data_IF_001990730811
#
_entry.id   IF_001990730811
#
_cell.length_a   1.000
_cell.length_b   1.000
_cell.length_c   1.000
_cell.angle_alpha   90.00
_cell.angle_beta   90.00
_cell.angle_gamma   90.00
#
_symmetry.space_group_name_H-M   'P 1'
#
loop_
_entity.id
_entity.type
_entity.pdbx_description
1 polymer ?
#
# COMPACT_ATOMS: atom_id res chain seq x y z
N UNK A 1 10.32 5.32 -49.88
CA UNK A 1 12.18 5.32 -50.11
C UNK A 1 12.84 5.58 -48.78
N UNK A 2 12.81 5.51 -47.93
CA UNK A 2 12.97 3.86 -47.21
C UNK A 2 12.90 4.29 -45.79
N UNK A 3 11.94 3.54 -45.02
CA UNK A 3 12.20 3.15 -43.23
C UNK A 3 13.42 2.60 -43.19
N UNK A 4 14.31 2.80 -42.30
CA UNK A 4 15.18 2.31 -41.15
C UNK A 4 15.15 2.98 -39.97
N UNK A 5 14.54 2.30 -38.63
CA UNK A 5 15.22 2.58 -37.36
C UNK A 5 14.96 1.29 -37.11
N UNK A 6 16.11 0.71 -36.34
CA UNK A 6 16.55 -0.04 -35.80
C UNK A 6 15.83 -0.76 -35.37
N UNK A 7 15.97 -2.46 -35.53
CA UNK A 7 15.54 -3.58 -34.99
C UNK A 7 16.72 -3.62 -33.50
N UNK A 8 16.39 -3.58 -32.62
CA UNK A 8 16.99 -4.35 -31.39
C UNK A 8 16.56 -5.47 -30.83
N UNK A 9 17.25 -6.38 -31.47
CA UNK A 9 17.40 -7.84 -31.02
C UNK A 9 18.07 -8.04 -30.23
N UNK A 10 17.62 -7.96 -28.72
CA UNK A 10 18.64 -8.60 -27.45
C UNK A 10 17.37 -9.84 -27.22
N UNK A 11 17.84 -11.06 -28.04
CA UNK A 11 17.78 -11.98 -27.47
C UNK A 11 19.27 -12.22 -26.14
N UNK A 12 18.81 -13.28 -25.88
CA UNK A 12 19.54 -14.64 -25.05
C UNK A 12 20.71 -14.19 -24.03
N UNK A 13 19.96 -15.50 -22.97
CA UNK A 13 20.76 -15.90 -22.01
C UNK A 13 20.94 -15.84 -20.24
N UNK A 14 19.80 -15.99 -20.21
CA UNK A 14 19.81 -16.49 -18.45
C UNK A 14 19.30 -17.82 -18.44
N UNK A 15 20.33 -18.75 -18.38
CA UNK A 15 20.17 -19.79 -18.30
C UNK A 15 20.13 -19.84 -16.40
N UNK A 16 18.81 -19.96 -16.17
CA UNK A 16 18.50 -20.18 -14.46
C UNK A 16 18.95 -21.49 -14.26
N UNK A 17 19.52 -22.18 -13.97
CA UNK A 17 20.15 -23.19 -13.34
C UNK A 17 19.40 -23.46 -12.46
N UNK A 18 18.28 -24.54 -12.73
CA UNK A 18 17.54 -24.90 -11.88
C UNK A 18 18.24 -25.82 -11.17
N UNK A 19 18.80 -25.31 -9.84
CA UNK A 19 18.65 -26.03 -9.08
C UNK A 19 17.98 -26.99 -8.29
N UNK A 20 18.18 -28.27 -8.72
CA UNK A 20 17.35 -29.57 -7.73
C UNK A 20 17.35 -29.15 -6.38
N UNK A 21 16.82 -28.78 -5.32
CA UNK A 21 16.99 -28.07 -4.51
C UNK A 21 15.98 -29.25 -3.80
N UNK A 22 16.21 -30.60 -3.77
CA UNK A 22 15.91 -31.83 -2.94
C UNK A 22 16.09 -31.89 -1.40
N UNK A 23 15.14 -30.88 -1.00
CA UNK A 23 15.51 -31.01 0.38
C UNK A 23 14.64 -32.52 0.98
N UNK A 24 15.21 -33.53 0.89
CA UNK A 24 14.47 -34.54 1.69
C UNK A 24 13.86 -33.51 3.05
N UNK A 25 12.40 -33.67 2.85
CA UNK A 25 11.99 -33.26 4.61
C UNK A 25 12.13 -34.27 5.71
N UNK A 26 13.29 -34.56 6.01
CA UNK A 26 13.72 -34.60 7.39
C UNK A 26 12.87 -34.16 8.31
N UNK A 27 11.71 -34.37 9.13
CA UNK A 27 10.93 -33.35 10.48
C UNK A 27 12.15 -33.73 11.43
N UNK A 28 13.23 -32.72 11.32
CA UNK A 28 13.77 -32.24 12.42
C UNK A 28 13.12 -31.93 13.51
N UNK A 29 12.22 -32.91 14.58
CA UNK A 29 11.67 -32.81 15.97
C UNK A 29 10.86 -33.65 16.51
N UNK A 30 11.46 -34.31 16.98
CA UNK A 30 10.26 -35.56 17.86
C UNK A 30 9.13 -34.66 18.15
N UNK A 31 7.62 -35.23 17.30
CA UNK A 31 6.59 -35.81 17.49
C UNK A 31 5.81 -34.77 18.61
N UNK A 32 5.81 -33.67 19.03
CA UNK A 32 5.07 -32.99 19.85
C UNK A 32 4.32 -31.53 18.94
N UNK A 33 3.20 -31.84 18.63
CA UNK A 33 2.49 -30.56 18.14
C UNK A 33 2.85 -29.42 18.17
N UNK A 34 3.88 -28.57 17.18
CA UNK A 34 4.10 -27.54 18.14
C UNK A 34 2.78 -26.66 17.90
N UNK A 35 1.82 -26.10 19.01
CA UNK A 35 0.80 -25.21 19.02
C UNK A 35 1.50 -23.94 17.93
N UNK A 36 0.78 -23.64 16.87
CA UNK A 36 1.68 -22.73 16.02
C UNK A 36 0.50 -21.42 16.89
N UNK A 37 1.87 -20.59 17.57
CA UNK A 37 1.42 -19.71 18.18
C UNK A 37 0.42 -18.42 17.04
N UNK A 38 -0.65 -18.61 17.95
CA UNK A 38 -1.71 -17.41 17.04
C UNK A 38 -1.12 -16.03 17.64
N UNK A 39 -0.16 -15.52 17.13
CA UNK A 39 -0.47 -13.98 16.89
C UNK A 39 -0.42 -13.05 15.91
N UNK A 40 -1.33 -12.24 16.60
CA UNK A 40 -2.08 -11.43 15.43
C UNK A 40 -1.32 -10.74 14.65
N UNK A 41 -1.65 -10.36 13.23
CA UNK A 41 -0.94 -9.46 12.03
C UNK A 41 -0.70 -8.26 12.79
N UNK A 42 0.53 -7.60 12.02
CA UNK A 42 1.26 -6.46 12.49
C UNK A 42 0.26 -5.21 12.30
N UNK A 43 0.32 -4.52 13.22
CA UNK A 43 -0.17 -3.45 12.99
C UNK A 43 0.11 -2.43 12.37
N UNK A 44 -0.15 -1.10 11.89
CA UNK A 44 1.00 -0.07 11.25
C UNK A 44 0.63 0.25 9.73
N UNK A 45 0.09 -0.39 8.92
CA UNK A 45 -1.05 0.03 7.50
C UNK A 45 -2.27 0.39 7.53
N UNK A 46 -2.78 1.19 8.56
CA UNK A 46 -3.51 1.67 8.59
C UNK A 46 -4.14 2.82 7.92
N UNK A 47 -3.27 3.87 7.59
CA UNK A 47 -3.62 4.81 6.50
C UNK A 47 -2.29 4.41 5.24
N UNK A 48 -3.48 4.30 4.30
CA UNK A 48 -3.29 3.44 2.71
C UNK A 48 -3.81 4.97 1.93
N UNK A 49 -2.67 5.62 1.58
CA UNK A 49 -2.83 6.99 0.93
C UNK A 49 -3.92 6.28 -0.43
N UNK A 50 -4.84 7.49 -0.44
CA UNK A 50 -5.96 7.64 -1.72
C UNK A 50 -6.54 9.56 -1.62
N UNK A 51 -5.66 9.74 -2.74
CA UNK A 51 -6.43 11.30 -3.01
C UNK A 51 -7.98 11.24 -3.08
N UNK A 52 -8.60 10.41 -3.53
CA UNK A 52 -10.13 10.15 -3.72
C UNK A 52 -10.49 10.14 -2.74
N UNK A 53 -10.32 8.84 -1.75
CA UNK A 53 -10.81 9.06 -0.18
C UNK A 53 -10.32 10.44 0.32
N UNK A 54 -9.41 11.16 0.11
CA UNK A 54 -9.38 11.70 1.24
C UNK A 54 -9.78 13.19 0.64
N UNK A 55 -10.23 13.93 -0.48
CA UNK A 55 -11.14 14.29 -0.47
C UNK A 55 -12.43 14.41 -0.15
N UNK A 56 -13.09 13.13 -0.59
CA UNK A 56 -14.59 13.29 -0.21
C UNK A 56 -15.06 13.22 1.17
N UNK A 57 -13.92 12.40 2.21
CA UNK A 57 -14.23 12.51 3.36
C UNK A 57 -13.77 13.77 4.11
N UNK A 58 -12.29 14.44 4.08
CA UNK A 58 -12.04 15.67 4.27
C UNK A 58 -12.06 16.90 3.78
N UNK A 59 -12.55 17.09 2.63
CA UNK A 59 -12.13 17.83 1.81
C UNK A 59 -13.50 19.17 1.94
N UNK A 60 -13.29 20.31 1.27
CA UNK A 60 -13.55 21.67 1.64
C UNK A 60 -15.75 21.22 1.55
N UNK A 61 -16.00 20.90 0.76
CA UNK A 61 -17.59 20.25 -0.01
C UNK A 61 -17.89 19.75 0.82
N UNK A 62 -17.48 18.87 1.39
CA UNK A 62 -17.73 17.79 2.48
C UNK A 62 -17.94 17.96 3.90
N UNK A 63 -17.07 19.29 3.79
CA UNK A 63 -17.55 20.07 5.20
C UNK A 63 -18.63 20.97 5.31
N UNK A 64 -18.74 21.79 4.20
CA UNK A 64 -19.86 22.85 3.60
C UNK A 64 -20.95 21.92 3.56
N UNK A 65 -21.06 20.84 3.41
CA UNK A 65 -22.61 20.13 3.02
C UNK A 65 -23.24 19.82 4.46
N UNK A 66 -22.43 19.81 5.67
CA UNK A 66 -23.00 19.63 7.10
C UNK A 66 -22.89 21.01 8.31
N UNK A 67 -24.36 21.43 8.92
CA UNK A 67 -23.77 22.17 9.88
C UNK A 67 -22.53 22.46 10.78
N UNK A 68 -22.10 20.81 11.27
CA UNK A 68 -21.76 20.78 11.76
C UNK A 68 -19.89 21.08 11.62
N UNK A 69 -19.62 20.37 10.19
CA UNK A 69 -18.50 20.74 9.38
C UNK A 69 -18.59 21.99 9.36
N UNK A 70 -19.34 23.01 9.04
CA UNK A 70 -19.60 24.58 8.98
C UNK A 70 -18.90 24.88 10.08
N UNK A 71 -19.30 24.28 11.53
CA UNK A 71 -18.57 24.81 12.79
C UNK A 71 -17.48 24.60 13.14
N UNK A 72 -16.67 23.63 12.18
CA UNK A 72 -15.09 23.08 12.41
C UNK A 72 -14.40 24.62 11.63
N UNK A 73 -15.12 24.54 10.51
CA UNK A 73 -14.29 25.19 9.82
C UNK A 73 -14.11 26.91 10.67
N UNK A 74 -15.84 27.05 10.96
CA UNK A 74 -15.48 28.42 12.14
C UNK A 74 -14.20 28.31 13.02
N UNK A 75 -14.34 27.11 13.94
CA UNK A 75 -13.26 27.15 14.92
C UNK A 75 -11.94 27.20 14.25
N UNK A 76 -11.93 26.55 13.57
CA UNK A 76 -10.55 26.55 12.38
C UNK A 76 -9.63 27.89 12.16
N UNK A 77 -10.72 28.97 11.34
CA UNK A 77 -10.22 29.83 11.44
C UNK A 77 -10.30 30.66 12.73
N UNK A 78 -10.98 30.56 13.26
CA UNK A 78 -10.99 31.60 14.87
C UNK A 78 -9.56 31.10 15.17
N UNK A 79 -8.75 29.77 15.36
CA UNK A 79 -7.95 29.08 15.84
C UNK A 79 -6.79 30.24 15.02
N UNK A 80 -7.21 30.49 13.90
CA UNK A 80 -5.97 30.74 12.95
C UNK A 80 -5.04 29.87 11.96
N UNK A 81 -5.69 28.55 11.99
CA UNK A 81 -4.92 27.47 11.37
C UNK A 81 -4.87 27.97 9.85
N UNK A 82 -3.51 27.80 9.61
CA UNK A 82 -3.20 28.01 7.70
C UNK A 82 -3.71 27.39 6.82
N UNK A 83 -4.36 25.69 6.87
CA UNK A 83 -5.35 25.04 6.06
C UNK A 83 -6.73 24.88 7.22
N UNK A 84 -7.81 25.26 6.31
CA UNK A 84 -8.86 25.09 7.20
C UNK A 84 -9.52 23.36 6.82
N UNK A 85 -9.20 23.12 5.80
CA UNK A 85 -9.69 21.69 5.29
C UNK A 85 -8.72 21.25 4.26
N UNK A 86 -8.82 19.93 3.83
CA UNK A 86 -7.77 19.12 2.97
C UNK A 86 -8.03 19.19 1.39
#
# INVERSE_FOLDING_TARGET
MAFLVGSVGRQLGRVRWLQPRAWLGLPDAWGLLATQQNRGKARGNEYQPSNIKRKHKHGWIRRLSTPAGVQVILRRMHKGRKSLSH
#
